data_IF_905498107805
#
_entry.id   IF_905498107805
#
_cell.length_a   1.000
_cell.length_b   1.000
_cell.length_c   1.000
_cell.angle_alpha   90.00
_cell.angle_beta   90.00
_cell.angle_gamma   90.00
#
_symmetry.space_group_name_H-M   'P 1'
#
loop_
_entity.id
_entity.type
_entity.pdbx_description
1 polymer ?
#
# COMPACT_ATOMS: atom_id res chain seq x y z
N UNK A 1 -10.98 23.88 -14.13
CA UNK A 1 -9.67 23.34 -13.70
C UNK A 1 -9.23 22.71 -12.55
N UNK A 2 -9.91 23.27 -11.82
CA UNK A 2 -10.14 22.22 -9.91
C UNK A 2 -10.53 20.86 -10.03
N UNK A 3 -11.57 20.92 -10.46
CA UNK A 3 -12.14 19.54 -10.95
C UNK A 3 -11.26 18.33 -11.70
N UNK A 4 -10.74 18.60 -12.47
CA UNK A 4 -9.78 17.89 -13.31
C UNK A 4 -8.54 17.16 -12.16
N UNK A 5 -7.86 18.70 -11.72
CA UNK A 5 -6.96 18.22 -10.61
C UNK A 5 -7.29 17.51 -9.91
N UNK A 6 -8.00 17.33 -9.23
CA UNK A 6 -8.54 16.73 -8.28
C UNK A 6 -8.83 15.33 -8.96
N UNK A 7 -9.45 15.16 -9.73
CA UNK A 7 -10.00 13.63 -10.71
C UNK A 7 -8.29 13.03 -10.37
N UNK A 8 -7.56 13.42 -11.37
CA UNK A 8 -6.43 13.01 -11.49
C UNK A 8 -5.67 12.56 -10.06
N UNK A 9 -5.35 13.85 -8.79
CA UNK A 9 -4.78 13.26 -8.01
C UNK A 9 -5.72 11.84 -6.99
N UNK A 10 -6.92 12.06 -7.28
CA UNK A 10 -7.97 10.55 -7.15
C UNK A 10 -7.41 9.14 -7.61
N UNK A 11 -6.78 9.56 -8.76
CA UNK A 11 -6.85 8.33 -9.74
C UNK A 11 -4.85 8.03 -9.70
N UNK A 12 -4.00 8.91 -9.00
CA UNK A 12 -3.12 8.39 -8.79
C UNK A 12 -2.48 7.61 -7.73
N UNK A 13 -4.06 7.62 -6.43
CA UNK A 13 -3.91 7.02 -5.40
C UNK A 13 -4.68 5.51 -6.03
N UNK A 14 -3.71 4.25 -5.73
CA UNK A 14 -4.45 3.11 -6.17
C UNK A 14 -3.99 1.70 -5.15
N UNK A 15 -4.45 0.97 -5.22
CA UNK A 15 -3.93 -0.22 -3.87
C UNK A 15 -2.65 -0.49 -4.48
N UNK A 16 -1.95 -0.63 -3.37
CA UNK A 16 -0.45 -1.24 -3.88
C UNK A 16 -0.48 -2.77 -4.59
N UNK A 17 -1.54 -3.51 -4.41
CA UNK A 17 -1.33 -4.40 -4.76
C UNK A 17 -1.69 -5.23 -6.67
N UNK A 18 -2.23 -3.58 -6.90
CA UNK A 18 -2.41 -3.19 -8.28
C UNK A 18 -1.08 -2.94 -9.16
N UNK A 19 0.10 -2.70 -8.22
CA UNK A 19 1.38 -2.38 -9.16
C UNK A 19 2.10 -2.97 -9.44
N UNK A 20 3.60 -3.08 -10.06
CA UNK A 20 4.04 -3.94 -10.71
C UNK A 20 4.84 -4.30 -9.25
N UNK A 21 5.19 -5.90 -9.75
CA UNK A 21 6.01 -6.79 -8.59
C UNK A 21 7.80 -5.79 -8.90
N UNK A 22 8.75 -5.24 -7.81
CA UNK A 22 9.50 -5.34 -7.90
C UNK A 22 9.61 -3.59 -7.81
N UNK A 23 8.64 -2.84 -8.05
CA UNK A 23 8.11 -1.29 -8.15
C UNK A 23 8.31 -1.14 -7.15
N UNK A 24 9.13 0.03 -6.39
CA UNK A 24 9.15 0.38 -5.18
C UNK A 24 7.88 1.98 -5.04
N UNK A 25 7.46 1.98 -3.95
CA UNK A 25 6.12 2.95 -4.26
C UNK A 25 5.82 3.37 -2.85
N UNK A 26 5.80 4.73 -2.67
CA UNK A 26 5.36 5.54 -1.77
C UNK A 26 4.32 5.40 -1.58
N UNK A 27 3.90 4.80 0.17
CA UNK A 27 2.41 4.66 1.17
C UNK A 27 1.88 6.08 1.09
N UNK A 28 0.89 6.34 0.48
CA UNK A 28 0.43 7.62 0.24
C UNK A 28 -1.22 7.44 1.34
N UNK A 29 -1.84 6.97 1.86
CA UNK A 29 -2.64 6.41 2.46
C UNK A 29 -2.38 5.28 3.06
N UNK A 30 -3.16 4.62 4.01
CA UNK A 30 -3.68 3.32 4.80
C UNK A 30 -4.96 3.59 5.40
N UNK A 31 -6.11 2.52 4.33
CA UNK A 31 -6.83 2.67 5.26
C UNK A 31 -7.49 1.51 6.35
N UNK A 32 -8.77 1.51 6.04
CA UNK A 32 -9.52 0.39 7.23
C UNK A 32 -9.57 1.12 8.83
N UNK A 33 -9.51 -0.28 9.52
CA UNK A 33 -10.07 0.10 10.88
C UNK A 33 -8.49 0.52 11.49
N UNK A 34 -8.78 1.25 12.96
CA UNK A 34 -7.98 1.64 13.79
C UNK A 34 -7.02 0.77 14.25
N UNK A 35 -7.29 -0.48 14.51
CA UNK A 35 -6.49 -1.82 14.62
C UNK A 35 -5.84 -2.31 13.33
N UNK A 36 -6.48 -2.08 12.06
CA UNK A 36 -5.70 -2.64 10.93
C UNK A 36 -4.39 -1.35 10.25
N UNK A 37 -4.93 0.04 10.74
CA UNK A 37 -3.84 0.63 10.74
C UNK A 37 -2.94 0.77 11.79
N UNK A 38 -3.30 0.14 13.13
CA UNK A 38 -1.99 0.13 13.85
C UNK A 38 -1.09 -1.33 13.54
N UNK A 39 -1.81 -2.14 13.25
CA UNK A 39 -1.28 -3.00 13.04
C UNK A 39 0.11 -3.09 11.69
N UNK A 40 -0.62 -2.35 10.75
CA UNK A 40 0.41 -1.88 9.52
C UNK A 40 1.37 -0.78 9.95
N UNK A 41 1.35 -0.25 10.70
CA UNK A 41 1.99 0.93 11.19
C UNK A 41 2.90 0.19 12.17
N UNK A 42 3.03 -0.58 13.07
CA UNK A 42 3.70 -1.61 13.52
C UNK A 42 4.81 -2.73 12.57
N UNK A 43 4.36 -2.54 11.47
CA UNK A 43 4.91 -3.52 10.93
C UNK A 43 6.05 -2.25 9.64
N UNK A 44 6.15 -1.53 9.76
CA UNK A 44 6.68 -0.36 9.06
C UNK A 44 5.59 0.43 8.11
N UNK A 45 4.47 -0.08 8.11
CA UNK A 45 3.94 0.55 7.07
C UNK A 45 2.96 1.94 7.02
N UNK A 46 3.69 3.13 6.49
CA UNK A 46 2.75 4.23 7.18
C UNK A 46 2.99 5.34 6.29
N UNK A 47 1.84 6.03 6.34
CA UNK A 47 1.96 7.63 4.84
C UNK A 47 3.70 7.94 5.05
N UNK A 48 3.83 7.95 3.70
CA UNK A 48 5.52 8.32 3.87
C UNK A 48 6.41 7.45 3.58
N UNK A 49 6.01 6.69 3.78
CA UNK A 49 7.21 5.60 4.01
C UNK A 49 7.16 4.54 3.03
N UNK A 50 8.49 4.16 2.56
CA UNK A 50 8.52 3.18 1.12
C UNK A 50 8.59 1.81 1.25
N UNK A 51 7.27 1.53 0.02
CA UNK A 51 7.26 -0.49 0.19
C UNK A 51 7.64 -0.97 -1.34
N UNK A 52 7.85 -2.08 -1.32
CA UNK A 52 7.92 -2.75 -2.54
C UNK A 52 7.11 -3.63 -2.74
N UNK A 53 6.22 -4.15 -3.65
CA UNK A 53 5.49 -5.12 -4.36
C UNK A 53 6.76 -6.45 -4.57
N UNK A 54 6.54 -7.63 -4.06
CA UNK A 54 7.30 -8.92 -4.02
C UNK A 54 6.34 -9.37 -4.83
N UNK A 55 5.38 -9.94 -4.19
CA UNK A 55 4.84 -11.25 -5.00
C UNK A 55 3.07 -11.21 -4.51
N UNK A 56 2.28 -11.44 -5.49
CA UNK A 56 0.77 -11.63 -4.98
C UNK A 56 0.14 -12.72 -5.42
N UNK A 57 -0.18 -13.37 -4.39
CA UNK A 57 -0.80 -15.03 -4.44
C UNK A 57 -2.13 -14.77 -4.47
N UNK A 58 -3.33 -15.59 -4.41
CA UNK A 58 -4.57 -15.70 -4.59
C UNK A 58 -5.33 -15.44 -3.68
N UNK A 59 -4.30 -15.18 -2.36
CA UNK A 59 -4.83 -14.82 -0.82
C UNK A 59 -3.74 -14.15 -0.12
N UNK A 60 -2.41 -14.21 -0.29
CA UNK A 60 -1.50 -13.21 0.37
C UNK A 60 -0.99 -12.32 -0.67
N UNK A 61 -0.42 -11.07 0.06
CA UNK A 61 0.83 -10.13 -0.25
C UNK A 61 2.07 -10.18 -0.01
N UNK A 62 3.31 -10.28 -0.52
CA UNK A 62 4.35 -9.91 0.10
C UNK A 62 5.20 -8.61 -0.27
N UNK A 63 5.59 -7.88 0.64
CA UNK A 63 5.47 -6.28 0.78
C UNK A 63 7.03 -6.77 0.93
N UNK A 64 8.42 -5.75 0.34
CA UNK A 64 9.53 -5.15 1.44
C UNK A 64 9.41 -3.97 2.29
N UNK A 65 9.92 -3.80 3.24
CA UNK A 65 9.50 -2.82 3.96
C UNK A 65 10.80 -2.48 4.38
N UNK A 66 11.86 -1.54 4.46
CA UNK A 66 13.23 -1.18 4.21
C UNK A 66 13.61 -2.65 3.71
N UNK A 67 14.50 -3.25 4.96
CA UNK A 67 15.63 -4.19 4.83
C UNK A 67 14.47 -5.81 5.26
N UNK A 68 13.15 -5.58 5.52
CA UNK A 68 11.95 -6.62 5.72
C UNK A 68 11.01 -6.83 4.78
N UNK A 69 11.09 -8.65 4.61
CA UNK A 69 10.02 -8.60 3.87
C UNK A 69 8.80 -9.61 5.11
N UNK A 70 7.60 -8.89 4.44
CA UNK A 70 6.42 -8.88 5.27
C UNK A 70 5.07 -9.86 4.49
N UNK A 71 4.62 -10.57 5.06
CA UNK A 71 2.87 -11.16 4.37
C UNK A 71 2.23 -10.49 5.02
N UNK A 72 1.02 -10.13 3.95
CA UNK A 72 -0.28 -9.63 4.74
C UNK A 72 -1.28 -10.42 3.59
N UNK A 73 -2.35 -10.67 4.62
CA UNK A 73 -3.42 -11.06 3.52
C UNK A 73 -3.53 -10.11 2.83
N UNK A 74 -4.80 -10.55 1.13
CA UNK A 74 -4.82 -9.49 -0.04
C UNK A 74 -6.04 -8.43 0.82
N UNK A 75 -6.72 -8.47 1.82
CA UNK A 75 -7.75 -7.43 2.48
C UNK A 75 -7.03 -6.70 2.92
N UNK A 76 -6.13 -6.74 3.65
CA UNK A 76 -5.22 -6.02 4.43
C UNK A 76 -4.05 -5.00 3.40
N UNK A 77 -3.61 -5.54 2.58
CA UNK A 77 -2.79 -5.13 1.40
C UNK A 77 -3.93 -4.29 0.59
N UNK A 78 -4.87 -4.13 0.37
CA UNK A 78 -5.57 -3.51 -0.71
C UNK A 78 -5.89 -2.43 0.14
N UNK A 79 -5.58 -2.78 1.72
CA UNK A 79 -5.87 -1.08 2.45
C UNK A 79 -4.99 0.50 2.51
N UNK A 80 -3.74 -0.39 1.36
CA UNK A 80 -2.77 0.56 1.11
C UNK A 80 -2.61 1.37 0.10
N UNK A 81 -2.58 2.26 0.30
CA UNK A 81 -2.64 3.42 -1.42
C UNK A 81 -1.40 3.59 -1.96
N UNK A 82 -1.10 3.48 -2.89
CA UNK A 82 0.37 4.01 -3.03
C UNK A 82 0.19 5.00 -4.11
#
# INVERSE_FOLDING_TARGET
MEYLTLFALEMNMMPIVVADCGEEMIVRKVGGSPEVKLHLENLGIVPGGLVTLINVNDGSVILKVKESRIALNKDMAMKIMG
#
